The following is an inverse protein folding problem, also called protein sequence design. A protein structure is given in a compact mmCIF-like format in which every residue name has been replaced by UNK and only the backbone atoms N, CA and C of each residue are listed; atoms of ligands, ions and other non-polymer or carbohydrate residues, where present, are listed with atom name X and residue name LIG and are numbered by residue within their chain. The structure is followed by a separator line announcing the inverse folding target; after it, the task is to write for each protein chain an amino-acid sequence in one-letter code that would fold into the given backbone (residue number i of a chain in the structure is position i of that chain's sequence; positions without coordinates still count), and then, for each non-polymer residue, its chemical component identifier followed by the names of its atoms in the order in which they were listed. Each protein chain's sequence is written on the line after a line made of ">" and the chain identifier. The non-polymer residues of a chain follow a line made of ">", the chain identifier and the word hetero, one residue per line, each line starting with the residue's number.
data_IF_507981486652
#
_entry.id   IF_507981486652
#
_cell.length_a   1.000
_cell.length_b   1.000
_cell.length_c   1.000
_cell.angle_alpha   90.00
_cell.angle_beta   90.00
_cell.angle_gamma   90.00
#
_symmetry.space_group_name_H-M   'P 1'
#
loop_
_entity.id
_entity.type
_entity.pdbx_description
1 polymer ?
#
# COMPACT_ATOMS: atom_id res chain seq x y z
N UNK A 1 41.07 -50.71 13.10
CA UNK A 1 39.54 -50.54 12.49
C UNK A 1 39.03 -49.03 13.04
N UNK A 2 39.23 -47.92 12.62
CA UNK A 2 39.09 -46.47 12.49
C UNK A 2 37.82 -46.21 12.23
N UNK A 3 36.80 -46.18 12.78
CA UNK A 3 35.74 -45.29 12.68
C UNK A 3 35.84 -43.97 12.33
N UNK A 4 35.82 -43.63 11.22
CA UNK A 4 35.47 -42.33 11.31
C UNK A 4 33.75 -41.71 11.68
N UNK A 5 33.45 -41.07 11.87
CA UNK A 5 32.00 -40.81 12.23
C UNK A 5 32.29 -39.57 11.54
N UNK A 6 32.11 -38.94 10.34
CA UNK A 6 31.32 -37.62 9.33
C UNK A 6 30.10 -36.67 10.37
N UNK A 7 30.67 -36.18 10.87
CA UNK A 7 29.36 -34.86 11.43
C UNK A 7 29.51 -33.95 10.52
N UNK A 8 28.21 -33.99 9.18
CA UNK A 8 27.90 -33.37 8.27
C UNK A 8 27.02 -32.14 8.89
N UNK A 9 27.96 -31.13 9.46
CA UNK A 9 26.91 -29.99 10.28
C UNK A 9 26.14 -29.20 8.74
N UNK A 10 25.07 -29.45 8.87
CA UNK A 10 23.99 -28.83 7.79
C UNK A 10 24.09 -27.35 8.27
N UNK A 11 24.74 -26.58 8.21
CA UNK A 11 24.24 -24.65 8.33
C UNK A 11 23.09 -24.12 7.33
N UNK A 12 21.90 -24.65 8.28
CA UNK A 12 20.59 -24.18 7.41
C UNK A 12 20.62 -22.50 7.46
N UNK A 13 20.78 -21.88 6.11
CA UNK A 13 21.09 -20.91 6.09
C UNK A 13 19.66 -20.25 6.31
N UNK A 14 19.21 -19.93 7.69
CA UNK A 14 18.14 -18.78 8.01
C UNK A 14 17.94 -17.44 7.48
N UNK A 15 17.08 -18.01 5.99
CA UNK A 15 16.75 -16.53 5.12
C UNK A 15 15.89 -15.81 6.13
N UNK A 16 16.68 -15.04 6.68
CA UNK A 16 15.84 -13.21 7.71
C UNK A 16 15.25 -12.86 6.32
N UNK A 17 13.82 -13.06 6.10
CA UNK A 17 13.61 -11.75 5.35
C UNK A 17 13.00 -10.74 6.42
N UNK A 18 13.91 -9.70 6.08
CA UNK A 18 13.57 -8.39 6.50
C UNK A 18 12.08 -7.88 6.76
N UNK A 19 11.32 -7.78 7.04
CA UNK A 19 10.00 -7.77 7.39
C UNK A 19 10.16 -6.15 7.15
N UNK A 20 9.32 -5.13 6.54
CA UNK A 20 8.99 -3.86 6.60
C UNK A 20 9.00 -3.11 7.94
N UNK A 21 9.33 -2.37 8.67
CA UNK A 21 9.05 -1.85 10.15
C UNK A 21 7.81 -1.19 10.06
N UNK A 22 7.21 -1.03 8.96
CA UNK A 22 5.70 -0.58 8.91
C UNK A 22 5.05 -1.47 8.22
N UNK A 23 4.02 -1.73 9.52
CA UNK A 23 3.02 -2.45 9.55
C UNK A 23 1.56 -2.25 9.35
N UNK A 24 1.60 -2.39 7.74
CA UNK A 24 0.26 -2.12 7.49
C UNK A 24 -1.32 -3.40 8.01
N UNK A 25 -2.40 -2.35 8.08
CA UNK A 25 -3.88 -2.69 8.75
C UNK A 25 -4.35 -3.63 7.47
N UNK A 26 -4.17 -2.77 6.34
CA UNK A 26 -4.25 -3.27 5.09
C UNK A 26 -3.52 -2.94 3.85
N UNK A 27 -3.27 -3.57 2.69
CA UNK A 27 -2.18 -3.24 1.42
C UNK A 27 -3.34 -3.06 0.37
N UNK A 28 -4.57 -4.02 0.50
CA UNK A 28 -5.47 -3.52 -0.45
C UNK A 28 -6.96 -3.41 0.31
N UNK A 29 -7.34 -1.99 -0.93
CA UNK A 29 -9.11 -1.81 -0.54
C UNK A 29 -9.58 -2.00 -2.14
N UNK A 30 -10.96 -2.24 -1.96
CA UNK A 30 -12.02 -2.40 -3.04
C UNK A 30 -13.04 -1.18 -2.66
N UNK A 31 -12.69 0.12 -3.80
CA UNK A 31 -13.81 0.55 -3.28
C UNK A 31 -15.60 0.25 -3.89
N UNK A 32 -15.44 -0.82 -4.88
CA UNK A 32 -16.99 -1.26 -5.07
C UNK A 32 -17.15 -1.17 -6.39
N UNK A 33 -18.27 -0.21 -6.55
CA UNK A 33 -19.10 0.41 -7.54
C UNK A 33 -18.82 1.94 -7.22
N UNK A 34 -18.19 2.64 -8.22
CA UNK A 34 -18.09 4.21 -7.76
C UNK A 34 -18.51 4.46 -8.94
N UNK A 35 -19.58 6.06 -9.04
CA UNK A 35 -19.40 7.01 -10.16
C UNK A 35 -18.69 7.34 -10.91
N UNK A 36 -19.06 7.65 -12.34
CA UNK A 36 -17.81 8.37 -13.00
C UNK A 36 -17.98 9.71 -12.85
N UNK A 37 -16.62 10.26 -12.97
CA UNK A 37 -16.26 11.27 -12.56
C UNK A 37 -16.42 11.93 -10.96
N UNK A 38 -16.87 11.26 -10.05
CA UNK A 38 -16.66 11.44 -8.49
C UNK A 38 -15.46 10.57 -8.27
N UNK A 39 -14.37 11.46 -7.39
CA UNK A 39 -13.61 10.99 -6.68
C UNK A 39 -13.63 10.19 -5.56
N UNK A 40 -12.95 8.94 -5.67
CA UNK A 40 -12.87 7.95 -4.50
C UNK A 40 -11.40 8.22 -3.69
N UNK A 41 -11.60 8.60 -1.90
CA UNK A 41 -10.49 8.23 -1.16
C UNK A 41 -10.31 7.46 -0.24
N UNK A 42 -9.41 6.76 -0.02
CA UNK A 42 -9.10 5.60 0.97
C UNK A 42 -8.20 6.13 1.98
N UNK A 43 -8.09 5.67 3.51
CA UNK A 43 -6.66 6.14 3.93
C UNK A 43 -5.97 4.53 4.39
N UNK A 44 -4.88 4.30 3.82
CA UNK A 44 -4.17 3.48 4.59
C UNK A 44 -3.62 3.52 5.94
N UNK A 45 -3.37 2.67 6.22
CA UNK A 45 -3.22 3.27 8.01
C UNK A 45 -1.88 1.95 8.22
N UNK A 46 -0.82 2.42 9.04
CA UNK A 46 0.09 1.83 9.11
C UNK A 46 0.80 1.96 10.92
N UNK A 47 1.03 1.11 11.28
CA UNK A 47 2.21 1.48 12.35
C UNK A 47 3.90 0.90 12.51
N UNK A 48 4.64 1.89 13.02
CA UNK A 48 5.89 2.12 13.00
C UNK A 48 6.21 0.75 14.13
N UNK A 49 6.30 -0.65 13.87
CA UNK A 49 6.83 -1.21 14.54
C UNK A 49 8.54 -1.30 14.71
N UNK A 50 9.34 -0.76 14.05
CA UNK A 50 10.64 -0.79 13.92
C UNK A 50 11.06 -0.13 15.23
N UNK A 51 12.56 -0.16 15.30
CA UNK A 51 13.27 0.32 16.48
C UNK A 51 13.64 1.77 16.40
N UNK A 52 13.55 2.17 14.83
CA UNK A 52 13.88 3.72 14.20
C UNK A 52 12.72 4.39 13.84
N UNK A 53 12.51 5.97 13.71
CA UNK A 53 11.57 6.52 13.47
C UNK A 53 11.26 5.82 11.93
N UNK A 54 10.52 6.15 11.11
CA UNK A 54 10.20 5.52 9.24
C UNK A 54 9.66 6.92 8.85
N UNK A 55 10.42 7.47 7.96
CA UNK A 55 10.29 8.23 6.71
C UNK A 55 9.52 7.81 6.02
N UNK A 56 8.66 7.93 5.47
CA UNK A 56 7.92 7.86 3.91
C UNK A 56 8.79 8.76 2.86
N UNK A 57 9.55 7.95 2.33
CA UNK A 57 10.66 9.09 0.73
C UNK A 57 10.00 9.04 0.01
N UNK A 58 9.19 8.49 -0.81
CA UNK A 58 8.05 8.23 -2.05
C UNK A 58 6.75 7.22 -1.54
N UNK A 59 5.40 8.22 -2.61
CA UNK A 59 4.52 7.11 -2.39
C UNK A 59 4.29 7.90 -3.83
N UNK A 60 4.24 7.01 -5.08
CA UNK A 60 4.01 6.74 -6.19
C UNK A 60 3.10 6.10 -6.98
N UNK A 61 1.95 6.46 -7.75
CA UNK A 61 0.71 5.77 -8.34
C UNK A 61 1.50 5.37 -10.11
N UNK A 62 1.11 4.12 -10.29
CA UNK A 62 1.29 3.78 -11.62
C UNK A 62 0.71 5.11 -12.65
N UNK A 63 0.06 5.65 -12.35
CA UNK A 63 -1.20 6.61 -13.16
C UNK A 63 -1.36 7.92 -12.85
N UNK A 64 -1.99 8.70 -13.36
CA UNK A 64 -2.00 10.46 -13.45
C UNK A 64 -3.28 10.38 -12.55
N UNK A 65 -4.27 8.91 -12.95
CA UNK A 65 -5.60 8.63 -12.17
C UNK A 65 -5.48 8.89 -10.46
N UNK A 66 -4.21 7.91 -10.04
CA UNK A 66 -4.32 8.22 -8.50
C UNK A 66 -3.60 8.98 -8.09
N UNK A 67 -4.11 9.36 -7.25
CA UNK A 67 -2.68 10.59 -5.82
C UNK A 67 -2.64 10.22 -4.84
N UNK A 68 -1.54 9.49 -4.20
CA UNK A 68 -1.24 9.88 -2.85
C UNK A 68 -0.81 10.53 -2.15
N UNK A 69 -1.59 10.80 -1.10
CA UNK A 69 -0.66 12.01 0.02
C UNK A 69 -0.44 11.35 1.34
N UNK A 70 0.84 11.32 1.43
CA UNK A 70 1.25 11.05 2.78
C UNK A 70 2.46 12.32 3.48
N UNK A 71 2.25 11.91 5.00
CA UNK A 71 3.02 13.21 6.10
C UNK A 71 4.33 13.04 5.64
N UNK A 72 5.51 13.79 5.40
CA UNK A 72 7.04 14.42 5.37
C UNK A 72 7.23 14.38 6.72
N UNK A 73 6.83 14.25 8.12
CA UNK A 73 7.42 13.79 9.02
C UNK A 73 7.94 13.04 9.43
N UNK A 74 8.88 12.44 10.61
CA UNK A 74 9.25 10.91 10.48
C UNK A 74 7.96 10.23 11.30
N UNK A 75 7.61 9.16 11.48
CA UNK A 75 6.88 8.74 11.98
C UNK A 75 7.45 7.77 13.73
N UNK A 76 7.72 8.22 14.79
CA UNK A 76 8.03 7.44 15.67
C UNK A 76 8.07 5.78 16.30
N UNK A 77 8.49 5.35 17.08
CA UNK A 77 8.50 4.08 17.40
C UNK A 77 6.71 4.00 17.99
N UNK A 78 5.93 2.71 17.46
CA UNK A 78 4.47 2.65 17.89
C UNK A 78 3.56 3.56 17.76
N UNK A 79 4.13 4.59 16.31
CA UNK A 79 3.28 5.45 15.95
C UNK A 79 2.19 5.52 14.81
N UNK A 80 1.04 5.70 14.61
CA UNK A 80 0.54 5.25 13.21
C UNK A 80 0.91 6.59 12.16
N UNK A 81 1.30 5.83 10.93
CA UNK A 81 1.02 7.10 10.44
C UNK A 81 -0.32 6.45 8.87
N UNK A 82 -0.03 7.43 8.30
CA UNK A 82 -1.41 7.17 6.88
C UNK A 82 -0.53 7.54 5.39
N UNK A 83 -1.48 6.93 4.14
CA UNK A 83 -1.77 7.00 3.31
C UNK A 83 -2.49 7.25 2.72
N UNK A 84 -3.23 8.86 2.07
CA UNK A 84 -4.14 8.88 1.57
C UNK A 84 -4.26 8.51 -0.16
N UNK A 85 -4.95 7.71 -0.11
CA UNK A 85 -4.98 7.61 -1.85
C UNK A 85 -6.31 7.69 -2.52
N UNK A 86 -6.51 8.82 -3.46
CA UNK A 86 -7.94 9.41 -4.12
C UNK A 86 -7.59 9.32 -5.81
N UNK A 87 -8.25 7.99 -5.86
CA UNK A 87 -8.81 7.54 -7.25
C UNK A 87 -9.95 8.39 -7.98
N UNK A 88 -9.59 8.98 -9.47
CA UNK A 88 -10.40 10.30 -10.26
C UNK A 88 -11.80 9.86 -10.77
N UNK A 89 -12.11 8.48 -10.92
CA UNK A 89 -13.02 7.90 -11.45
C UNK A 89 -13.28 8.25 -12.55
N UNK A 90 -12.35 8.79 -13.28
CA UNK A 90 -12.46 9.33 -14.99
C UNK A 90 -13.04 8.12 -16.07
N UNK A 91 -12.32 6.72 -16.04
CA UNK A 91 -12.26 5.98 -16.48
C UNK A 91 -13.42 5.07 -16.39
N UNK A 92 -14.39 5.22 -16.82
CA UNK A 92 -15.25 3.60 -16.87
C UNK A 92 -14.77 2.28 -17.03
N UNK A 93 -15.40 1.24 -15.81
CA UNK A 93 -15.38 0.19 -16.05
C UNK A 93 -14.23 -0.72 -14.72
N UNK A 94 -13.86 -1.92 -14.95
CA UNK A 94 -13.45 -2.29 -13.39
C UNK A 94 -11.85 -1.51 -13.94
N UNK A 95 -11.15 -1.29 -12.79
CA UNK A 95 -9.91 -1.17 -12.35
C UNK A 95 -8.72 -1.60 -11.21
N UNK A 96 -7.76 -1.76 -11.50
CA UNK A 96 -6.75 -1.80 -10.56
C UNK A 96 -5.87 -0.82 -10.53
N UNK A 97 -5.67 -0.22 -9.48
CA UNK A 97 -4.07 0.80 -9.53
C UNK A 97 -3.51 0.36 -8.42
N UNK A 98 -1.86 0.48 -8.57
CA UNK A 98 -1.32 0.66 -7.43
C UNK A 98 -0.43 1.76 -6.92
N UNK A 99 0.24 1.75 -5.82
CA UNK A 99 0.86 3.07 -4.81
C UNK A 99 1.86 2.18 -4.62
N UNK A 100 3.01 2.73 -4.85
CA UNK A 100 4.72 2.21 -4.72
C UNK A 100 4.82 3.44 -3.67
N UNK A 101 5.00 2.82 -2.26
CA UNK A 101 5.67 3.51 -0.73
C UNK A 101 6.99 2.78 -0.55
N UNK A 102 7.95 3.99 -0.80
CA UNK A 102 9.28 3.73 -0.14
C UNK A 102 9.50 4.57 0.93
N UNK A 103 10.03 3.95 2.12
CA UNK A 103 10.59 4.30 2.89
C UNK A 103 11.97 4.33 3.31
N UNK A 104 12.34 5.60 3.63
CA UNK A 104 13.63 5.60 3.64
C UNK A 104 14.92 4.78 4.63
N UNK A 105 15.54 4.29 3.86
CA UNK A 105 16.34 2.93 4.70
C UNK A 105 15.98 1.70 4.51
N UNK A 106 14.58 1.11 3.49
CA UNK A 106 14.49 -0.03 3.21
C UNK A 106 14.37 0.28 2.05
N UNK A 107 14.54 -1.48 1.50
CA UNK A 107 15.46 -1.71 0.05
C UNK A 107 13.75 -1.99 -0.61
N UNK A 108 13.17 -2.93 -0.10
CA UNK A 108 11.85 -3.09 -0.58
C UNK A 108 10.62 -2.03 -0.57
N UNK A 109 10.15 -1.55 -1.05
CA UNK A 109 9.02 -1.02 -1.13
C UNK A 109 7.78 -1.93 -0.87
N UNK A 110 6.85 -1.07 -0.05
CA UNK A 110 5.29 -1.33 -0.05
C UNK A 110 4.38 -1.19 -1.03
N UNK A 111 4.01 -1.89 -1.50
CA UNK A 111 2.56 -2.25 -2.72
C UNK A 111 1.29 -1.75 -2.51
N UNK A 112 0.52 -0.68 -2.24
CA UNK A 112 -0.80 -0.50 -2.09
C UNK A 112 -1.33 -0.87 -3.05
N UNK A 113 -2.84 -1.16 -3.11
CA UNK A 113 -3.33 -1.88 -4.21
C UNK A 113 -4.90 -1.24 -3.69
N UNK A 114 -5.49 -0.38 -4.97
CA UNK A 114 -6.97 -0.07 -5.29
C UNK A 114 -7.31 -0.72 -6.08
N UNK A 115 -8.65 -1.01 -5.77
CA UNK A 115 -9.51 -2.07 -6.75
C UNK A 115 -10.82 -1.35 -6.67
N UNK A 116 -11.49 -1.77 -7.93
CA UNK A 116 -13.43 -1.17 -8.18
C UNK A 116 -13.96 -1.16 -9.78
N UNK A 117 -14.87 -1.06 -9.79
CA UNK A 117 -15.71 -0.29 -11.08
C UNK A 117 -16.12 1.04 -11.39
N UNK A 118 -15.78 1.45 -12.01
CA UNK A 118 -16.69 3.05 -12.34
C UNK A 118 -17.86 2.94 -12.93
N UNK A 119 -19.13 3.22 -13.05
CA UNK A 119 -20.14 2.67 -13.35
C UNK A 119 -20.82 4.46 -14.16
N UNK A 120 -21.54 4.25 -15.35
CA UNK A 120 -21.98 5.61 -15.36
C UNK A 120 -22.67 6.47 -14.11
N UNK A 121 -22.80 7.60 -14.00
CA UNK A 121 -23.41 8.21 -13.51
C UNK A 121 -24.98 8.24 -13.52
N UNK A 122 -25.71 7.72 -13.20
CA UNK A 122 -27.20 7.85 -13.85
C UNK A 122 -27.73 9.11 -13.62
N UNK A 123 -28.38 9.68 -14.74
CA UNK A 123 -29.03 11.12 -14.61
C UNK A 123 -30.11 11.46 -13.04
N UNK A 124 -29.99 12.46 -12.18
CA UNK A 124 -30.83 12.82 -11.79
C UNK A 124 -32.15 12.90 -12.07
N UNK A 125 -33.71 12.37 -11.28
CA UNK A 125 -34.30 12.80 -12.42
C UNK A 125 -34.86 14.00 -12.29
N UNK A 126 -34.95 14.59 -13.68
CA UNK A 126 -35.47 16.21 -14.01
C UNK A 126 -36.73 16.28 -13.19
N UNK A 127 -36.72 16.61 -12.28
CA UNK A 127 -38.57 17.38 -11.57
C UNK A 127 -38.56 18.31 -12.85
N UNK A 128 -39.54 17.46 -13.27
CA UNK A 128 -41.18 18.14 -13.91
C UNK A 128 -41.66 19.27 -13.23
N UNK A 129 -41.19 20.58 -13.92
CA UNK A 129 -42.20 21.60 -13.40
C UNK A 129 -43.37 21.41 -13.85
#
# INVERSE_FOLDING_TARGET
>A
MKRILFFALLLGTLNVFAQSPAKFTETKFNFGKLKQNVPATHVFKFVNNGAKPLVIESAVAGCGCTTPEYPKQPITKGKEGTIKVTYNAAAMGAFTKDVTVKFAGQEEPVILNIVGEVIEAKPAPKKKQ
#
